data_IF_769933728150
#
_entry.id   IF_769933728150
#
_cell.length_a   1.000
_cell.length_b   1.000
_cell.length_c   1.000
_cell.angle_alpha   90.00
_cell.angle_beta   90.00
_cell.angle_gamma   90.00
#
_symmetry.space_group_name_H-M   'P 1'
#
loop_
_entity.id
_entity.type
_entity.pdbx_description
1 polymer ?
#
# COMPACT_ATOMS: atom_id res chain seq x y z
N UNK A 1 -81.05 11.42 17.38
CA UNK A 1 -79.76 11.62 17.01
C UNK A 1 -79.51 10.27 16.19
N UNK A 2 -79.26 11.29 14.80
CA UNK A 2 -78.39 10.77 13.77
C UNK A 2 -77.24 9.90 13.95
N UNK A 3 -76.99 8.92 13.93
CA UNK A 3 -75.51 8.20 13.77
C UNK A 3 -74.91 8.69 12.30
N UNK A 4 -74.16 8.95 12.53
CA UNK A 4 -73.40 9.49 11.09
C UNK A 4 -72.35 7.82 10.48
N UNK A 5 -72.69 7.24 9.49
CA UNK A 5 -71.92 6.16 9.36
C UNK A 5 -70.66 6.31 8.17
N UNK A 6 -69.85 7.64 8.44
CA UNK A 6 -68.52 7.86 8.08
C UNK A 6 -67.57 7.71 8.31
N UNK A 7 -67.81 7.68 9.91
CA UNK A 7 -66.56 8.04 11.51
C UNK A 7 -65.41 6.85 10.52
N UNK A 8 -64.51 7.15 10.42
CA UNK A 8 -63.27 6.51 9.98
C UNK A 8 -62.40 6.57 11.10
N UNK A 9 -62.63 5.46 12.16
CA UNK A 9 -61.61 5.43 13.04
C UNK A 9 -60.16 5.30 12.57
N UNK A 10 -59.21 6.18 12.71
CA UNK A 10 -57.84 5.77 12.12
C UNK A 10 -56.97 5.06 13.18
N UNK A 11 -57.40 3.81 13.42
CA UNK A 11 -56.40 2.70 13.98
C UNK A 11 -54.89 3.38 13.93
N UNK A 12 -54.30 4.00 14.44
CA UNK A 12 -52.87 4.25 14.50
C UNK A 12 -52.23 2.48 14.67
N UNK A 13 -51.54 1.70 13.77
CA UNK A 13 -50.86 0.91 13.57
C UNK A 13 -49.88 1.56 13.08
N UNK A 14 -49.22 2.26 14.30
CA UNK A 14 -48.16 2.90 13.51
C UNK A 14 -46.25 1.74 13.67
N UNK A 15 -46.19 0.51 12.82
CA UNK A 15 -46.22 -0.69 12.11
C UNK A 15 -44.37 0.06 11.95
N UNK A 16 -43.86 0.28 12.92
CA UNK A 16 -42.35 0.48 12.81
C UNK A 16 -41.43 -0.49 11.11
N UNK A 17 -41.79 0.09 10.35
CA UNK A 17 -41.46 -0.26 9.10
C UNK A 17 -39.98 -0.43 9.24
N UNK A 18 -38.87 -0.92 9.80
CA UNK A 18 -37.47 -0.85 9.59
C UNK A 18 -37.00 -0.86 8.41
N UNK A 19 -37.08 0.25 8.02
CA UNK A 19 -36.32 0.50 6.44
C UNK A 19 -34.90 -0.26 6.76
N UNK A 20 -34.51 -1.83 6.58
CA UNK A 20 -33.41 -1.90 6.09
C UNK A 20 -32.87 -1.33 4.34
N UNK A 21 -32.61 -0.16 4.85
CA UNK A 21 -31.20 0.45 3.70
C UNK A 21 -30.36 -0.41 3.30
N UNK A 22 -31.52 -1.00 2.03
CA UNK A 22 -30.57 -1.99 1.05
C UNK A 22 -28.77 -0.86 1.17
N UNK A 23 -27.88 -1.27 2.07
CA UNK A 23 -26.23 -1.10 1.63
C UNK A 23 -25.96 -1.55 0.13
N UNK A 24 -25.48 -0.22 -0.68
CA UNK A 24 -25.69 -0.49 -1.46
C UNK A 24 -24.17 -0.73 -1.62
N UNK A 25 -23.86 -1.91 -2.66
CA UNK A 25 -22.39 -2.44 -2.66
C UNK A 25 -21.38 -1.57 -3.10
N UNK A 26 -20.20 -1.66 -2.25
CA UNK A 26 -19.28 -0.79 -2.37
C UNK A 26 -18.80 -0.71 -3.55
N UNK A 27 -18.34 0.15 -3.98
CA UNK A 27 -17.95 0.82 -5.31
C UNK A 27 -16.54 -0.27 -5.70
N UNK A 28 -17.07 -0.80 -7.20
CA UNK A 28 -15.74 -1.71 -7.69
C UNK A 28 -14.54 -1.94 -6.95
N UNK A 29 -13.51 -0.65 -6.94
CA UNK A 29 -12.70 -0.14 -6.53
C UNK A 29 -11.99 -0.49 -5.16
N UNK A 30 -13.01 -0.50 -4.16
CA UNK A 30 -13.01 -0.94 -2.82
C UNK A 30 -13.07 -2.28 -2.81
N UNK A 31 -14.10 -3.19 -3.26
CA UNK A 31 -14.46 -4.76 -3.20
C UNK A 31 -12.72 -5.06 -3.61
N UNK A 32 -12.25 -4.32 -4.45
CA UNK A 32 -10.92 -5.14 -5.66
C UNK A 32 -10.02 -5.12 -4.24
N UNK A 33 -9.50 -4.36 -3.91
CA UNK A 33 -8.54 -3.53 -2.66
C UNK A 33 -8.69 -4.76 -1.33
N UNK A 34 -10.37 -4.59 -0.84
CA UNK A 34 -10.54 -5.33 0.08
C UNK A 34 -10.02 -7.08 -0.50
N UNK A 35 -10.69 -7.71 -1.43
CA UNK A 35 -9.98 -9.19 -2.40
C UNK A 35 -8.76 -9.28 -2.45
N UNK A 36 -7.93 -8.34 -3.09
CA UNK A 36 -6.29 -8.10 -2.95
C UNK A 36 -6.25 -8.35 -1.64
N UNK A 37 -6.30 -7.70 -0.59
CA UNK A 37 -5.75 -7.74 0.57
C UNK A 37 -5.96 -8.99 1.43
N UNK A 38 -7.48 -9.58 1.25
CA UNK A 38 -7.72 -11.14 1.54
C UNK A 38 -7.08 -11.74 1.23
N UNK A 39 -6.47 -11.61 0.01
CA UNK A 39 -5.23 -13.27 -0.83
C UNK A 39 -4.08 -12.82 -0.12
N UNK A 40 -3.63 -11.43 0.68
CA UNK A 40 -2.40 -11.52 0.78
C UNK A 40 -1.53 -10.71 -0.08
N UNK A 41 -2.42 -9.70 -1.08
CA UNK A 41 -1.95 -8.91 -2.06
C UNK A 41 -1.67 -7.39 -1.79
N UNK A 42 -0.50 -7.15 -2.03
CA UNK A 42 0.05 -5.42 -1.80
C UNK A 42 0.52 -5.10 -3.22
N UNK A 43 0.50 -4.17 -3.34
CA UNK A 43 0.95 -3.63 -4.90
C UNK A 43 1.77 -2.07 -4.54
N UNK A 44 2.97 -2.07 -5.08
CA UNK A 44 3.30 -1.08 -5.33
C UNK A 44 3.72 -0.57 -6.83
N UNK A 45 2.34 0.71 -7.30
CA UNK A 45 2.49 1.27 -8.46
C UNK A 45 2.92 2.55 -8.79
N UNK A 46 3.73 2.70 -9.38
CA UNK A 46 4.23 4.34 -9.68
C UNK A 46 5.60 4.87 -8.38
N UNK A 47 5.61 5.37 -7.93
CA UNK A 47 6.62 6.48 -7.75
C UNK A 47 6.87 5.72 -6.21
N UNK A 48 7.90 5.53 -5.72
CA UNK A 48 7.74 5.47 -3.89
C UNK A 48 8.01 7.21 -3.33
N UNK A 49 6.98 7.08 -2.51
CA UNK A 49 6.33 8.36 -1.67
C UNK A 49 5.99 8.13 -0.66
N UNK A 50 6.09 8.95 0.60
CA UNK A 50 5.62 8.58 1.78
C UNK A 50 4.25 8.15 1.74
N UNK A 51 3.36 8.39 1.10
CA UNK A 51 1.91 7.88 0.71
C UNK A 51 1.68 6.59 0.27
N UNK A 52 2.52 6.14 -0.26
CA UNK A 52 2.53 5.15 -1.02
C UNK A 52 3.27 3.98 0.21
N UNK A 53 4.21 4.43 0.78
CA UNK A 53 5.28 3.54 1.77
C UNK A 53 4.49 3.27 3.06
N UNK A 54 3.56 4.26 3.25
CA UNK A 54 2.49 4.51 4.73
C UNK A 54 1.52 3.33 3.93
N UNK A 55 0.69 3.32 3.19
CA UNK A 55 -0.63 2.59 2.45
C UNK A 55 -0.07 0.95 2.67
N UNK A 56 1.61 0.53 2.07
CA UNK A 56 2.09 -0.65 2.14
C UNK A 56 2.23 -1.17 3.63
N UNK A 57 3.03 -0.21 4.18
CA UNK A 57 3.40 -0.65 5.58
C UNK A 57 2.20 -0.92 6.35
N UNK A 58 1.28 -0.04 6.24
CA UNK A 58 -0.10 -0.61 7.13
C UNK A 58 -0.42 -1.18 6.39
N UNK A 59 -0.74 -1.68 5.58
CA UNK A 59 -1.27 -3.20 4.91
C UNK A 59 -0.32 -4.46 5.34
N UNK A 60 1.13 -4.34 5.71
CA UNK A 60 2.23 -5.20 5.92
C UNK A 60 1.40 -5.73 7.10
N UNK A 61 1.66 -4.82 8.03
CA UNK A 61 1.33 -4.99 9.89
C UNK A 61 -0.07 -5.24 10.19
N UNK A 62 -0.98 -4.91 9.01
CA UNK A 62 -2.29 -5.54 9.40
C UNK A 62 -2.26 -7.20 8.71
N UNK A 63 -1.49 -7.47 8.08
CA UNK A 63 -1.52 -9.09 7.43
C UNK A 63 -0.76 -9.56 8.36
N UNK A 64 0.36 -9.11 9.15
CA UNK A 64 1.31 -9.88 9.70
C UNK A 64 0.34 -9.81 11.05
N UNK A 65 -0.57 -8.83 11.33
CA UNK A 65 -1.21 -9.00 13.05
C UNK A 65 -2.94 -10.18 12.77
N UNK A 66 -3.04 -10.13 11.20
CA UNK A 66 -3.95 -10.93 11.13
C UNK A 66 -3.96 -12.28 10.98
N UNK A 67 -2.50 -12.46 10.64
CA UNK A 67 -2.19 -13.57 10.43
C UNK A 67 -0.52 -13.89 9.97
N UNK A 68 -0.06 -14.21 11.46
CA UNK A 68 1.35 -14.26 11.16
C UNK A 68 1.50 -15.19 10.40
N UNK A 69 3.45 -14.74 10.22
CA UNK A 69 3.82 -16.50 9.44
C UNK A 69 3.40 -16.76 7.91
N UNK A 70 2.49 -16.50 7.74
CA UNK A 70 1.63 -16.72 6.38
C UNK A 70 2.28 -15.03 5.33
N UNK A 71 2.93 -16.17 4.24
CA UNK A 71 3.34 -15.27 2.62
C UNK A 71 2.31 -14.09 2.22
N UNK A 72 2.94 -13.05 1.92
CA UNK A 72 2.66 -11.87 1.88
C UNK A 72 3.27 -11.58 0.25
N UNK A 73 2.63 -11.32 -0.81
CA UNK A 73 2.90 -11.16 -2.19
C UNK A 73 2.62 -9.84 -2.39
N UNK A 74 3.72 -9.21 -2.65
CA UNK A 74 4.03 -7.92 -3.29
C UNK A 74 4.95 -7.75 -4.44
N UNK A 75 3.67 -7.12 -5.72
CA UNK A 75 3.68 -7.09 -6.44
C UNK A 75 4.73 -5.56 -6.44
N UNK A 76 5.45 -5.61 -7.95
CA UNK A 76 6.25 -4.19 -7.90
C UNK A 76 5.98 -3.92 -9.32
N UNK A 77 5.61 -2.69 -9.44
CA UNK A 77 5.87 -1.78 -10.69
C UNK A 77 5.75 0.28 -10.17
N UNK A 78 7.17 -0.17 -9.96
CA UNK A 78 7.85 0.87 -9.45
C UNK A 78 9.10 1.71 -10.39
N UNK A 79 9.19 3.11 -10.64
CA UNK A 79 10.48 3.62 -11.20
C UNK A 79 11.69 3.96 -9.95
N UNK A 80 11.18 3.63 -8.70
CA UNK A 80 12.03 4.04 -7.31
C UNK A 80 10.82 5.22 -7.21
N UNK A 81 11.58 5.80 -6.33
CA UNK A 81 11.56 7.17 -5.71
C UNK A 81 12.08 7.52 -3.97
N UNK A 82 11.62 8.01 -3.05
CA UNK A 82 11.85 8.51 -2.06
C UNK A 82 12.71 7.95 -1.38
N UNK A 83 14.35 7.99 -0.74
CA UNK A 83 14.96 6.72 -0.23
C UNK A 83 14.51 6.54 0.91
N UNK A 84 14.28 7.54 1.79
CA UNK A 84 13.41 7.28 3.26
C UNK A 84 12.05 6.95 3.32
N UNK A 85 11.37 6.88 2.21
CA UNK A 85 9.98 5.97 2.35
C UNK A 85 10.11 4.93 1.94
N UNK A 86 11.04 4.47 0.91
CA UNK A 86 11.24 3.11 0.71
C UNK A 86 12.02 2.44 1.54
N UNK A 87 12.51 2.74 2.35
CA UNK A 87 13.48 2.34 3.63
C UNK A 87 12.49 1.96 4.60
N UNK A 88 11.93 2.87 4.99
CA UNK A 88 10.74 2.35 5.81
C UNK A 88 9.88 1.10 5.43
N UNK A 89 9.46 0.80 3.92
CA UNK A 89 9.00 -0.20 3.78
C UNK A 89 9.86 -2.02 3.63
N UNK A 90 11.45 -1.51 3.78
CA UNK A 90 12.22 -2.35 3.50
C UNK A 90 12.07 -2.76 5.35
N UNK A 91 12.21 -1.72 6.20
CA UNK A 91 12.52 -2.01 7.69
C UNK A 91 11.31 -2.98 7.83
N UNK A 92 9.86 -2.69 7.73
CA UNK A 92 8.93 -3.64 7.94
C UNK A 92 8.98 -5.06 7.06
N UNK A 93 9.36 -4.81 5.90
CA UNK A 93 9.45 -6.40 5.40
C UNK A 93 10.47 -7.40 5.87
N UNK A 94 11.72 -6.83 6.78
CA UNK A 94 12.59 -7.53 7.80
C UNK A 94 12.12 -7.30 9.12
N UNK A 95 11.44 -6.86 9.63
CA UNK A 95 10.69 -6.74 10.71
C UNK A 95 9.36 -7.67 11.33
N UNK A 96 8.78 -7.97 10.12
CA UNK A 96 7.18 -8.78 10.19
C UNK A 96 7.90 -10.66 10.20
N UNK A 97 7.30 -11.45 10.93
CA UNK A 97 7.47 -12.82 10.82
C UNK A 97 6.85 -13.53 8.98
N UNK A 98 6.12 -12.85 9.03
CA UNK A 98 5.28 -13.23 7.23
C UNK A 98 6.84 -12.87 6.13
N UNK A 99 6.84 -14.32 5.54
CA UNK A 99 7.71 -14.25 4.24
C UNK A 99 7.21 -13.02 3.19
N UNK A 100 7.95 -12.24 3.05
CA UNK A 100 7.72 -11.50 1.90
C UNK A 100 8.19 -11.86 0.23
N UNK A 101 7.24 -12.58 -0.97
CA UNK A 101 7.17 -13.05 -1.45
C UNK A 101 7.18 -11.54 -2.59
N UNK A 102 8.17 -10.94 -3.37
CA UNK A 102 8.43 -9.91 -4.33
C UNK A 102 8.32 -10.62 -5.53
N UNK A 103 7.02 -9.74 -6.21
CA UNK A 103 6.85 -10.19 -7.62
C UNK A 103 7.08 -8.78 -8.55
N UNK A 104 7.97 -8.59 -9.38
CA UNK A 104 7.90 -7.59 -10.20
C UNK A 104 7.35 -7.51 -11.93
N UNK A 105 6.08 -6.72 -11.92
CA UNK A 105 5.75 -6.51 -13.44
C UNK A 105 5.98 -4.98 -13.65
N UNK A 106 6.25 -5.36 -14.96
CA UNK A 106 6.93 -3.83 -16.05
C UNK A 106 7.90 -3.33 -15.15
N UNK A 107 8.22 -3.05 -14.10
CA UNK A 107 9.50 -2.00 -13.59
C UNK A 107 9.73 -1.99 -12.10
N UNK A 108 11.18 -2.67 -12.03
CA UNK A 108 11.32 -2.47 -10.59
C UNK A 108 12.87 -1.48 -10.88
N UNK A 109 12.08 -0.49 -10.42
CA UNK A 109 13.90 0.83 -10.85
C UNK A 109 14.31 1.06 -9.09
N UNK A 110 15.70 1.60 -9.29
CA UNK A 110 16.13 2.22 -7.96
C UNK A 110 15.67 2.22 -6.31
N UNK A 111 14.72 2.19 -5.69
CA UNK A 111 14.15 2.03 -4.88
C UNK A 111 13.32 0.75 -5.03
N UNK A 112 12.42 0.73 -6.41
CA UNK A 112 11.72 -0.52 -6.75
C UNK A 112 12.75 -1.86 -6.86
N UNK A 113 14.18 -1.61 -7.11
CA UNK A 113 14.99 -2.65 -7.15
C UNK A 113 15.25 -3.35 -5.73
N UNK A 114 15.64 -2.23 -5.10
CA UNK A 114 16.09 -2.39 -3.83
C UNK A 114 14.95 -3.51 -3.01
N UNK A 115 13.26 -3.31 -2.99
CA UNK A 115 12.50 -3.32 -2.57
C UNK A 115 12.39 -4.60 -3.10
N UNK A 116 12.89 -5.06 -4.24
CA UNK A 116 12.59 -6.97 -5.17
C UNK A 116 13.81 -7.62 -4.05
N UNK A 117 15.02 -6.97 -3.95
CA UNK A 117 15.88 -7.66 -3.76
C UNK A 117 15.38 -8.48 -2.12
N UNK A 118 14.77 -7.68 -1.31
CA UNK A 118 14.57 -7.49 0.13
C UNK A 118 13.43 -9.26 0.29
N UNK A 119 12.35 -9.08 -0.51
CA UNK A 119 11.84 -10.41 -0.59
C UNK A 119 12.68 -11.24 -0.05
N UNK A 120 11.86 -12.66 0.15
CA UNK A 120 12.10 -13.93 0.73
C UNK A 120 12.82 -14.63 -0.12
N UNK A 121 14.09 -15.21 0.18
CA UNK A 121 15.17 -15.93 -0.87
C UNK A 121 14.24 -17.41 -1.64
N UNK A 122 14.37 -17.37 -2.79
CA UNK A 122 13.78 -18.27 -3.44
C UNK A 122 12.47 -17.88 -4.00
N UNK A 123 12.21 -16.68 -3.32
CA UNK A 123 10.61 -16.02 -3.76
C UNK A 123 10.66 -14.77 -4.17
N UNK A 124 11.29 -14.40 -5.17
CA UNK A 124 11.40 -13.27 -6.11
C UNK A 124 11.39 -13.55 -7.60
N UNK A 125 10.55 -12.88 -8.04
CA UNK A 125 9.93 -13.27 -9.36
C UNK A 125 10.05 -11.64 -9.86
N UNK A 126 10.37 -12.25 -11.19
CA UNK A 126 10.01 -10.77 -12.35
C UNK A 126 9.42 -11.76 -13.65
N UNK A 127 8.24 -10.68 -14.16
CA UNK A 127 7.61 -11.12 -15.48
C UNK A 127 8.69 -11.16 -16.68
N UNK A 128 8.46 -12.13 -17.42
CA UNK A 128 9.13 -12.15 -18.49
C UNK A 128 9.38 -10.71 -19.38
N UNK A 129 8.57 -10.08 -19.58
CA UNK A 129 8.69 -8.76 -19.87
C UNK A 129 8.82 -7.22 -19.15
N UNK A 130 9.44 -7.86 -17.70
CA UNK A 130 8.94 -6.79 -16.57
C UNK A 130 11.09 -6.65 -16.89
N UNK A 131 11.61 -5.02 -16.10
CA UNK A 131 12.82 -4.41 -16.45
C UNK A 131 13.26 -4.53 -14.77
N UNK A 132 14.52 -4.55 -14.60
CA UNK A 132 14.74 -4.47 -13.24
C UNK A 132 16.04 -3.20 -13.65
N UNK A 133 16.17 -2.57 -13.06
CA UNK A 133 17.62 -1.66 -13.10
C UNK A 133 17.72 -1.02 -11.31
N UNK A 134 19.08 -0.89 -11.45
CA UNK A 134 19.92 -0.28 -10.10
C UNK A 134 21.01 0.79 -10.44
N UNK A 135 20.25 1.72 -9.76
CA UNK A 135 22.23 2.83 -10.17
C UNK A 135 22.06 3.79 -8.86
N UNK A 136 22.87 3.60 -8.62
CA UNK A 136 23.47 4.98 -7.32
C UNK A 136 22.25 5.92 -7.12
N UNK A 137 22.64 6.04 -5.88
CA UNK A 137 21.32 6.94 -4.82
C UNK A 137 21.93 8.80 -5.75
N UNK A 138 21.06 9.45 -6.46
CA UNK A 138 21.08 10.59 -7.30
C UNK A 138 20.29 11.47 -6.48
N UNK A 139 20.72 12.97 -5.95
CA UNK A 139 20.07 14.24 -5.99
C UNK A 139 19.19 14.99 -7.35
N UNK A 140 17.88 14.46 -6.91
CA UNK A 140 16.84 15.41 -7.96
C UNK A 140 17.18 17.04 -7.99
N UNK A 141 17.02 17.84 -8.79
CA UNK A 141 17.34 19.48 -8.66
C UNK A 141 18.33 19.80 -8.69
N UNK A 142 18.01 21.01 -8.69
CA UNK A 142 19.08 22.18 -8.15
C UNK A 142 19.04 22.58 -6.73
N UNK A 143 20.25 22.37 -6.62
CA UNK A 143 20.93 22.86 -4.55
C UNK A 143 21.03 24.13 -4.45
N UNK A 144 20.52 25.01 -3.89
CA UNK A 144 20.70 25.95 -3.02
C UNK A 144 20.87 26.24 -1.81
N UNK A 145 22.11 26.17 -1.10
CA UNK A 145 22.17 26.13 0.31
C UNK A 145 24.24 26.62 0.90
N UNK A 146 24.19 26.86 2.30
CA UNK A 146 25.34 27.35 2.23
C UNK A 146 26.05 25.95 2.02
N UNK A 147 27.37 26.09 1.25
CA UNK A 147 28.56 25.57 1.30
C UNK A 147 28.73 24.24 2.44
N UNK A 148 28.45 24.27 3.80
CA UNK A 148 28.63 23.15 4.75
C UNK A 148 27.34 22.11 5.02
N UNK A 149 26.11 22.70 4.30
CA UNK A 149 25.24 21.97 4.40
C UNK A 149 25.06 21.24 2.88
N UNK A 150 25.48 21.49 1.79
CA UNK A 150 26.08 20.75 1.06
C UNK A 150 26.52 19.59 1.00
N UNK A 151 27.69 20.12 1.52
CA UNK A 151 28.42 18.99 2.46
C UNK A 151 28.40 17.95 3.26
N UNK A 152 27.46 17.87 4.19
CA UNK A 152 26.46 17.42 4.78
C UNK A 152 25.25 16.70 3.86
N UNK A 153 25.24 16.91 3.37
CA UNK A 153 24.47 16.38 1.94
C UNK A 153 25.29 15.80 1.28
N UNK A 154 26.72 15.76 0.89
CA UNK A 154 26.84 14.72 0.20
C UNK A 154 27.47 13.25 0.91
N UNK A 155 28.00 13.83 2.13
CA UNK A 155 28.21 12.70 3.14
C UNK A 155 27.38 11.82 3.54
N UNK A 156 25.83 12.39 3.55
CA UNK A 156 24.89 11.32 3.87
C UNK A 156 24.38 10.99 2.41
N UNK A 157 24.52 11.23 1.07
CA UNK A 157 24.18 10.44 0.35
C UNK A 157 25.74 9.28 0.04
N UNK A 158 26.80 9.83 -0.01
CA UNK A 158 28.08 8.53 0.34
C UNK A 158 27.47 7.62 1.77
N UNK A 159 27.29 8.00 2.30
CA UNK A 159 26.49 6.93 3.19
C UNK A 159 25.48 5.95 3.04
N UNK A 160 24.34 6.82 2.68
CA UNK A 160 22.68 6.19 1.76
C UNK A 160 23.62 4.81 0.89
N UNK A 161 24.65 5.43 0.18
CA UNK A 161 25.32 4.32 -1.07
C UNK A 161 25.88 3.24 -0.44
N UNK A 162 26.57 3.25 0.91
CA UNK A 162 27.19 2.43 1.61
C UNK A 162 26.33 1.36 2.06
N UNK A 163 24.75 2.12 2.48
CA UNK A 163 23.56 1.19 3.17
C UNK A 163 22.94 -0.01 2.14
N UNK A 164 22.92 0.25 0.54
CA UNK A 164 21.58 0.28 -0.67
C UNK A 164 22.76 -0.67 -1.11
#
# INVERSE_FOLDING_TARGET
MIHNPFEIRADDEEGEVEKKEKERPAPLGERLAERFLDNRQIFLWGAVTDRSAQMIVERMLYLEATAPGKPIYFFINSPGGVITSGMAIYDVMRMISSPVYTITMGMAASMGAILLTVGEKKHRYVFEHAKVMIHQPLISGQIVAPAIDIKIHAEEIKKTRQEL
#
